data_IF_122359936821
#
_entry.id   IF_122359936821
#
_cell.length_a   1.000
_cell.length_b   1.000
_cell.length_c   1.000
_cell.angle_alpha   90.00
_cell.angle_beta   90.00
_cell.angle_gamma   90.00
#
_symmetry.space_group_name_H-M   'P 1'
#
loop_
_entity.id
_entity.type
_entity.pdbx_description
1 polymer ?
#
# COMPACT_ATOMS: atom_id res chain seq x y z
N UNK A 1 -9.54 -17.44 -20.67
CA UNK A 1 -9.14 -16.10 -20.26
C UNK A 1 -7.63 -16.54 -20.45
N UNK A 2 -7.02 -16.13 -21.52
CA UNK A 2 -5.71 -16.04 -21.21
C UNK A 2 -4.95 -14.97 -20.10
N UNK A 3 -3.96 -15.78 -19.20
CA UNK A 3 -3.03 -14.31 -18.48
C UNK A 3 -2.12 -14.09 -19.09
N UNK A 4 -2.22 -12.79 -19.35
CA UNK A 4 -0.72 -12.23 -19.99
C UNK A 4 0.52 -12.47 -19.48
N UNK A 5 1.40 -12.78 -19.83
CA UNK A 5 2.93 -12.81 -19.46
C UNK A 5 3.30 -11.50 -18.89
N UNK A 6 3.11 -10.67 -17.97
CA UNK A 6 3.77 -9.23 -17.53
C UNK A 6 4.96 -10.16 -17.00
N UNK A 7 6.14 -9.96 -17.45
CA UNK A 7 7.58 -9.51 -16.91
C UNK A 7 8.61 -10.65 -16.60
N UNK A 8 9.68 -11.29 -17.46
CA UNK A 8 10.39 -11.78 -17.00
C UNK A 8 11.62 -11.39 -17.75
N UNK A 9 12.38 -10.95 -16.30
CA UNK A 9 13.64 -10.39 -16.45
C UNK A 9 14.19 -9.21 -15.66
N UNK A 10 14.61 -9.03 -14.59
CA UNK A 10 15.93 -9.20 -14.35
C UNK A 10 16.15 -9.59 -12.52
N UNK A 11 17.07 -10.81 -11.91
CA UNK A 11 17.13 -10.68 -10.96
C UNK A 11 16.45 -10.51 -9.71
N UNK A 12 15.58 -11.81 -9.11
CA UNK A 12 14.24 -11.30 -8.45
C UNK A 12 15.25 -10.87 -6.91
N UNK A 13 15.40 -9.12 -7.35
CA UNK A 13 16.02 -8.78 -5.96
C UNK A 13 15.05 -8.77 -4.99
N UNK A 14 15.38 -9.44 -3.86
CA UNK A 14 14.39 -9.20 -2.23
C UNK A 14 14.33 -7.28 -2.63
N UNK A 15 12.79 -6.92 -2.45
CA UNK A 15 12.18 -5.91 -1.90
C UNK A 15 12.46 -5.33 -1.23
N UNK A 16 13.43 -4.22 -0.94
CA UNK A 16 14.14 -3.35 0.05
C UNK A 16 12.90 -3.30 1.30
N UNK A 17 13.72 -3.38 2.60
CA UNK A 17 13.40 -3.41 3.87
C UNK A 17 14.09 -2.24 4.66
N UNK A 18 12.83 -1.52 5.00
CA UNK A 18 13.61 -0.70 5.31
C UNK A 18 13.32 -0.40 7.20
N UNK A 19 13.96 -0.12 7.63
CA UNK A 19 13.65 0.01 9.30
C UNK A 19 13.22 0.92 9.99
N UNK A 20 12.22 1.13 10.39
CA UNK A 20 12.13 2.88 11.03
C UNK A 20 12.75 3.05 12.31
N UNK A 21 12.50 2.03 13.48
CA UNK A 21 13.55 2.20 14.23
C UNK A 21 15.14 2.90 14.42
N UNK A 22 15.52 2.08 13.23
CA UNK A 22 17.09 2.78 13.00
C UNK A 22 17.14 4.04 12.08
N UNK A 23 15.96 4.30 12.19
CA UNK A 23 16.28 6.03 11.22
C UNK A 23 15.58 6.84 12.32
N UNK A 24 15.42 6.90 13.63
CA UNK A 24 15.03 7.34 14.27
C UNK A 24 15.93 7.11 15.46
N UNK A 25 17.35 6.42 15.53
CA UNK A 25 18.27 6.28 16.43
C UNK A 25 19.25 6.59 15.32
N UNK A 26 19.73 7.90 16.40
CA UNK A 26 21.50 8.17 15.60
C UNK A 26 22.52 7.33 15.01
N UNK A 27 22.47 6.45 16.15
CA UNK A 27 23.86 4.93 15.61
C UNK A 27 23.47 4.38 14.26
N UNK A 28 22.31 4.21 13.41
CA UNK A 28 22.17 3.25 12.41
C UNK A 28 21.51 4.66 11.37
N UNK A 29 21.04 5.85 11.76
CA UNK A 29 20.46 6.64 10.64
C UNK A 29 21.12 6.93 9.73
N UNK A 30 22.55 7.10 9.33
CA UNK A 30 23.04 7.04 8.09
C UNK A 30 22.96 6.33 7.16
N UNK A 31 23.35 4.89 7.41
CA UNK A 31 22.81 3.75 7.04
C UNK A 31 21.56 3.27 6.14
N UNK A 32 20.51 3.28 7.70
CA UNK A 32 19.26 3.11 6.83
C UNK A 32 18.73 4.32 5.90
N UNK A 33 19.15 5.56 6.40
CA UNK A 33 18.78 6.86 5.66
C UNK A 33 19.16 6.57 4.41
N UNK A 34 20.51 6.09 3.82
CA UNK A 34 21.28 5.78 2.70
C UNK A 34 20.45 4.53 1.87
N UNK A 35 19.88 3.59 2.50
CA UNK A 35 19.46 2.51 1.94
C UNK A 35 18.07 3.15 1.39
N UNK A 36 17.34 3.35 2.83
CA UNK A 36 15.67 4.51 2.14
C UNK A 36 15.93 4.82 1.09
N UNK A 37 17.09 6.17 0.67
CA UNK A 37 17.39 7.04 -0.16
C UNK A 37 17.74 6.12 -1.81
N UNK A 38 18.05 5.11 -1.48
CA UNK A 38 18.51 3.75 -2.47
C UNK A 38 17.13 3.40 -3.14
N UNK A 39 16.17 2.80 -1.77
CA UNK A 39 15.24 1.93 -2.41
C UNK A 39 14.07 2.97 -3.07
N UNK A 40 14.40 4.23 -2.53
CA UNK A 40 13.16 5.26 -3.74
C UNK A 40 13.79 5.55 -4.75
N UNK A 41 15.17 5.45 -4.90
CA UNK A 41 15.27 6.16 -6.52
C UNK A 41 15.50 4.84 -7.37
N UNK A 42 16.13 3.65 -7.05
CA UNK A 42 15.78 2.24 -7.75
C UNK A 42 14.65 1.45 -7.82
N UNK A 43 13.63 1.59 -6.70
CA UNK A 43 12.76 0.67 -7.19
C UNK A 43 11.90 1.51 -6.98
N UNK A 44 11.44 2.40 -6.28
CA UNK A 44 10.09 3.37 -6.12
C UNK A 44 9.24 2.71 -5.23
N UNK A 45 9.25 1.48 -4.14
CA UNK A 45 8.80 0.74 -3.45
C UNK A 45 9.50 -0.02 -2.21
N UNK A 46 8.84 -0.02 -1.09
CA UNK A 46 10.22 -0.75 0.03
C UNK A 46 8.75 -1.25 0.80
N UNK A 47 9.03 -2.32 1.38
CA UNK A 47 8.64 -2.61 3.17
C UNK A 47 9.18 -1.81 4.08
N UNK A 48 8.33 -1.44 4.93
CA UNK A 48 8.62 -0.72 6.48
C UNK A 48 8.61 -1.24 7.55
N UNK A 49 9.71 -2.18 8.12
CA UNK A 49 9.01 -2.54 9.46
C UNK A 49 9.82 -1.98 10.66
N UNK A 50 9.64 -2.40 12.19
CA UNK A 50 9.21 -1.57 13.15
C UNK A 50 8.69 -0.20 13.14
N UNK A 51 7.77 -0.08 12.52
CA UNK A 51 7.06 1.62 12.06
C UNK A 51 6.46 2.33 13.18
N UNK A 52 6.57 0.90 14.52
CA UNK A 52 5.99 1.65 15.72
C UNK A 52 4.58 1.26 15.63
N UNK A 53 3.32 0.97 15.04
CA UNK A 53 2.07 0.51 15.03
C UNK A 53 2.16 -0.82 15.52
N UNK A 54 1.12 -0.94 16.52
CA UNK A 54 0.80 -1.95 17.31
C UNK A 54 0.05 -2.98 16.49
N UNK A 55 0.48 -4.04 16.34
CA UNK A 55 0.09 -5.44 15.97
C UNK A 55 -1.58 -5.22 16.17
N UNK A 56 -1.62 -5.60 17.57
CA UNK A 56 -3.44 -4.84 17.37
C UNK A 56 -4.23 -4.29 16.97
N UNK A 57 -3.86 -3.00 16.59
CA UNK A 57 -4.16 -2.29 15.70
C UNK A 57 -4.39 -2.80 14.07
N UNK A 58 -3.04 -3.38 13.68
CA UNK A 58 -2.92 -3.57 12.56
C UNK A 58 -4.38 -4.98 12.29
N UNK A 59 -3.97 -5.30 12.83
CA UNK A 59 -5.44 -7.39 13.00
C UNK A 59 -6.80 -6.58 13.23
N UNK A 60 -6.75 -5.59 14.35
CA UNK A 60 -8.01 -4.82 13.92
C UNK A 60 -8.64 -4.53 12.59
N UNK A 61 -7.55 -3.45 11.96
CA UNK A 61 -8.22 -2.86 11.11
C UNK A 61 -8.51 -3.85 10.02
N UNK A 62 -7.38 -4.90 10.02
CA UNK A 62 -7.93 -6.14 8.87
C UNK A 62 -9.20 -6.59 8.70
N UNK A 63 -9.27 -7.36 10.26
CA UNK A 63 -10.72 -7.49 10.30
C UNK A 63 -11.82 -6.77 10.41
N UNK A 64 -12.17 -5.43 10.73
CA UNK A 64 -13.06 -4.56 10.09
C UNK A 64 -13.01 -4.38 8.71
N UNK A 65 -11.91 -4.57 8.22
CA UNK A 65 -12.40 -4.16 6.53
C UNK A 65 -12.35 -5.41 5.90
N UNK A 66 -12.45 -6.49 6.28
CA UNK A 66 -12.88 -8.09 5.60
C UNK A 66 -14.70 -8.34 6.43
N UNK A 67 -14.75 -7.59 7.61
CA UNK A 67 -16.28 -7.26 7.72
C UNK A 67 -16.97 -6.61 7.48
N UNK A 68 -16.53 -5.39 7.08
CA UNK A 68 -17.34 -4.13 5.78
C UNK A 68 -17.88 -4.90 4.65
N UNK A 69 -16.35 -5.48 4.17
CA UNK A 69 -16.81 -6.60 2.50
C UNK A 69 -17.53 -7.55 2.47
N UNK A 70 -17.79 -8.25 3.77
CA UNK A 70 -18.64 -9.57 3.61
C UNK A 70 -20.05 -8.73 3.53
N UNK A 71 -20.50 -7.55 4.11
CA UNK A 71 -21.90 -7.04 4.21
C UNK A 71 -22.37 -7.15 2.84
N UNK A 72 -23.54 -7.45 2.51
CA UNK A 72 -24.49 -7.33 1.67
C UNK A 72 -24.41 -6.16 1.08
N UNK A 73 -24.01 -6.29 -0.40
CA UNK A 73 -23.99 -4.79 -1.75
C UNK A 73 -24.88 -3.99 -0.86
N UNK A 74 -26.30 -3.57 -0.99
CA UNK A 74 -26.58 -2.80 -0.48
C UNK A 74 -25.93 -2.00 0.63
N UNK A 75 -25.95 -2.74 2.20
CA UNK A 75 -25.05 -2.10 2.80
C UNK A 75 -24.18 -1.52 2.74
N UNK A 76 -23.46 -1.83 1.58
CA UNK A 76 -21.93 -1.03 1.16
C UNK A 76 -22.20 -0.14 0.24
N UNK A 77 -23.79 -0.33 -0.21
CA UNK A 77 -23.84 0.74 -1.50
C UNK A 77 -24.32 2.55 -0.49
N UNK A 78 -24.66 1.80 1.07
CA UNK A 78 -25.37 3.22 1.69
C UNK A 78 -24.06 4.55 1.94
N UNK A 79 -22.57 3.76 1.64
CA UNK A 79 -21.15 4.26 1.51
C UNK A 79 -21.34 4.91 0.48
N UNK A 80 -21.66 4.74 -0.58
CA UNK A 80 -21.04 4.91 -1.81
C UNK A 80 -20.60 6.11 -2.07
N UNK A 81 -19.86 6.08 -3.51
CA UNK A 81 -18.92 7.60 -3.72
C UNK A 81 -20.42 8.19 -4.24
N UNK A 82 -19.92 9.87 -4.03
CA UNK A 82 -21.40 10.96 -4.62
C UNK A 82 -21.14 11.11 -5.80
N UNK A 83 -21.73 12.09 -6.42
CA UNK A 83 -21.00 13.15 -7.76
C UNK A 83 -19.80 13.72 -7.36
N UNK A 84 -18.74 14.19 -7.79
CA UNK A 84 -17.63 14.68 -7.80
C UNK A 84 -16.76 14.42 -6.33
N UNK A 85 -17.02 13.07 -5.60
CA UNK A 85 -16.05 13.02 -4.53
C UNK A 85 -15.63 11.35 -4.89
N UNK A 86 -14.52 11.28 -4.47
CA UNK A 86 -13.47 9.70 -4.70
C UNK A 86 -13.85 9.43 -3.43
N UNK A 87 -14.28 9.76 -2.49
CA UNK A 87 -14.53 8.78 -1.22
C UNK A 87 -15.65 8.25 -1.19
N UNK A 88 -15.76 7.03 -0.41
CA UNK A 88 -16.70 6.16 -0.32
C UNK A 88 -16.65 4.63 -0.92
N UNK A 89 -17.73 3.98 -1.34
CA UNK A 89 -17.66 2.57 -2.25
C UNK A 89 -17.67 2.76 -3.35
N UNK A 90 -16.68 2.45 -4.17
CA UNK A 90 -17.43 2.73 -5.37
C UNK A 90 -15.59 2.72 -6.46
N UNK A 91 -16.02 2.33 -7.56
CA UNK A 91 -14.74 2.77 -8.19
C UNK A 91 -14.57 3.86 -8.66
N UNK A 92 -13.65 4.90 -8.71
CA UNK A 92 -13.69 6.34 -9.65
C UNK A 92 -13.52 5.69 -10.79
N UNK A 93 -14.55 5.87 -11.63
CA UNK A 93 -14.16 5.55 -13.36
C UNK A 93 -13.46 6.66 -13.60
N UNK A 94 -12.40 5.94 -14.60
CA UNK A 94 -11.51 7.03 -14.89
C UNK A 94 -11.77 7.90 -16.26
N UNK A 95 -11.86 9.25 -16.05
CA UNK A 95 -12.14 10.37 -16.74
C UNK A 95 -11.18 10.35 -17.58
N UNK A 96 -10.51 10.26 -18.12
CA UNK A 96 -9.58 10.26 -19.57
C UNK A 96 -10.75 10.29 -20.80
N UNK A 97 -11.34 11.36 -20.59
CA UNK A 97 -11.60 12.07 -21.91
C UNK A 97 -10.97 11.77 -23.00
N UNK A 98 -10.72 10.73 -24.11
CA UNK A 98 -9.83 10.48 -25.26
C UNK A 98 -9.86 12.14 -25.78
N UNK A 99 -8.99 12.48 -26.30
CA UNK A 99 -9.16 13.93 -27.21
C UNK A 99 -9.31 13.03 -28.68
#
# INVERSE_FOLDING_TARGET
MQVDPVLNGEEDGELPLINMSRLLYIQHLQEEAMKLGLACQEWGFFQLVNHGISDEVIERMKCEIQGFFQLPLQEKKTYAQKPRSVEGYGQTFDLSEDP
#
